data_IF_640564740841
#
_entry.id   IF_640564740841
#
_cell.length_a   1.000
_cell.length_b   1.000
_cell.length_c   1.000
_cell.angle_alpha   90.00
_cell.angle_beta   90.00
_cell.angle_gamma   90.00
#
_symmetry.space_group_name_H-M   'P 1'
#
loop_
_entity.id
_entity.type
_entity.pdbx_description
1 polymer ?
#
# COMPACT_ATOMS: atom_id res chain seq x y z
N UNK A 1 -12.47 15.65 22.49
CA UNK A 1 -12.37 14.27 22.51
C UNK A 1 -11.46 13.93 23.80
N UNK A 2 -12.39 13.08 25.21
CA UNK A 2 -11.03 12.90 26.30
C UNK A 2 -10.25 11.61 25.59
N UNK A 3 -8.83 12.51 25.64
CA UNK A 3 -7.39 11.07 25.64
C UNK A 3 -7.86 10.39 26.78
N UNK A 4 -7.71 8.93 25.95
CA UNK A 4 -8.05 7.87 27.10
C UNK A 4 -6.75 8.12 28.09
N UNK A 5 -6.92 8.28 29.25
CA UNK A 5 -5.32 8.78 30.39
C UNK A 5 -5.41 7.27 30.55
N UNK A 6 -4.40 6.41 29.73
CA UNK A 6 -3.50 5.27 30.66
C UNK A 6 -2.60 5.83 31.57
N UNK A 7 -2.89 4.62 32.60
CA UNK A 7 -2.23 5.16 33.78
C UNK A 7 -0.71 4.30 33.25
N UNK A 8 0.33 4.83 34.38
CA UNK A 8 1.86 4.99 33.56
C UNK A 8 2.19 3.83 33.91
N UNK A 9 3.08 2.87 33.21
CA UNK A 9 3.21 1.65 33.15
C UNK A 9 4.66 1.28 34.48
N UNK A 10 5.37 2.34 34.64
CA UNK A 10 6.02 2.36 35.70
C UNK A 10 5.94 1.61 36.99
N UNK A 11 6.76 1.13 37.84
CA UNK A 11 6.52 0.87 39.43
C UNK A 11 7.13 1.62 40.20
N UNK A 12 6.43 2.10 40.86
CA UNK A 12 7.43 2.88 42.27
C UNK A 12 8.50 2.65 42.83
N UNK A 13 9.32 3.09 43.53
CA UNK A 13 10.22 2.88 44.53
C UNK A 13 9.94 1.87 45.62
N UNK A 14 8.30 2.16 46.19
CA UNK A 14 7.78 1.66 46.80
C UNK A 14 7.21 0.16 46.53
N UNK A 15 7.74 -0.43 45.12
CA UNK A 15 6.86 -1.98 44.55
C UNK A 15 5.82 -2.18 44.02
N UNK A 16 4.77 -0.77 44.19
CA UNK A 16 3.51 -0.54 43.23
C UNK A 16 3.45 0.30 42.18
N UNK A 17 2.34 0.04 41.52
CA UNK A 17 2.33 0.58 40.08
C UNK A 17 2.23 1.95 40.62
N UNK A 18 2.57 2.90 39.81
CA UNK A 18 2.95 4.47 39.65
C UNK A 18 0.96 4.86 39.20
N UNK A 19 0.54 5.43 40.38
CA UNK A 19 -0.76 5.75 40.31
C UNK A 19 -1.13 6.96 39.56
N UNK A 20 -0.21 7.85 38.72
CA UNK A 20 0.08 8.77 37.74
C UNK A 20 -0.29 8.30 36.36
N UNK A 21 -0.86 9.62 35.67
CA UNK A 21 -1.57 9.18 34.14
C UNK A 21 -0.16 8.98 33.48
N UNK A 22 -0.02 8.50 32.33
CA UNK A 22 1.25 8.50 31.09
C UNK A 22 1.02 9.81 30.51
N UNK A 23 2.05 10.06 29.68
CA UNK A 23 1.69 11.51 29.16
C UNK A 23 1.06 11.45 27.83
N UNK A 24 0.41 11.86 27.22
CA UNK A 24 -0.63 11.41 25.85
C UNK A 24 0.51 10.92 24.96
N UNK A 25 -0.25 9.75 24.39
CA UNK A 25 0.54 8.95 23.66
C UNK A 25 1.91 7.70 23.87
N UNK A 26 2.25 8.37 25.54
CA UNK A 26 3.31 7.53 25.91
C UNK A 26 2.11 6.29 26.82
N UNK A 27 3.67 5.95 27.73
CA UNK A 27 3.44 4.19 28.44
C UNK A 27 3.54 4.77 29.95
N UNK A 28 4.22 6.02 29.89
CA UNK A 28 4.97 6.29 31.47
C UNK A 28 4.36 7.92 31.62
N UNK A 29 4.55 8.36 32.70
CA UNK A 29 3.84 9.73 33.40
C UNK A 29 5.83 10.33 32.95
N UNK A 30 5.42 12.00 33.52
CA UNK A 30 6.42 12.63 33.34
C UNK A 30 7.48 12.32 34.13
N UNK A 31 7.13 12.10 35.61
CA UNK A 31 8.01 11.65 36.82
C UNK A 31 8.93 10.28 36.20
N UNK A 32 8.21 9.54 35.61
CA UNK A 32 8.92 7.90 35.10
C UNK A 32 9.72 7.60 33.69
N UNK A 33 10.21 8.91 32.90
CA UNK A 33 10.67 9.33 31.82
C UNK A 33 9.90 9.51 30.50
N UNK A 34 8.45 10.06 31.08
CA UNK A 34 7.85 10.42 30.05
C UNK A 34 7.98 11.62 29.26
N UNK A 35 9.01 12.48 30.11
CA UNK A 35 9.51 13.64 29.45
C UNK A 35 10.76 13.28 28.70
N UNK A 36 11.26 12.34 28.21
CA UNK A 36 12.50 11.77 27.87
C UNK A 36 12.39 12.28 26.36
N UNK A 37 13.29 12.93 25.20
CA UNK A 37 12.91 13.10 24.43
C UNK A 37 12.48 12.16 22.99
N UNK A 38 13.38 11.03 23.06
CA UNK A 38 12.61 9.49 22.65
C UNK A 38 11.55 9.50 22.94
N UNK A 39 10.98 9.00 24.14
CA UNK A 39 9.53 8.92 24.64
C UNK A 39 8.27 9.84 24.08
N UNK A 40 9.03 11.24 24.21
CA UNK A 40 7.58 12.44 23.18
C UNK A 40 7.95 11.83 22.06
N UNK A 41 8.83 11.81 21.37
CA UNK A 41 8.51 12.06 19.53
C UNK A 41 7.70 10.81 19.05
N UNK A 42 8.28 9.47 20.31
CA UNK A 42 7.39 7.83 19.92
C UNK A 42 5.70 8.30 20.27
N UNK A 43 5.62 9.15 21.10
CA UNK A 43 4.30 9.17 22.07
C UNK A 43 3.74 10.32 21.00
N UNK A 44 4.44 11.22 20.46
CA UNK A 44 3.76 12.02 19.50
C UNK A 44 3.09 11.52 17.96
N UNK A 45 4.02 10.56 17.46
CA UNK A 45 4.07 9.49 16.51
C UNK A 45 2.44 9.06 16.82
N UNK A 46 2.76 7.77 18.14
CA UNK A 46 1.45 6.93 18.43
C UNK A 46 -0.31 8.21 18.57
N UNK A 47 0.01 9.31 18.92
CA UNK A 47 -1.18 10.27 18.77
C UNK A 47 -1.40 10.34 17.04
N UNK A 48 -0.57 10.88 16.36
CA UNK A 48 -0.93 10.84 15.00
C UNK A 48 -1.42 9.42 14.89
N UNK A 49 -0.93 8.27 15.02
CA UNK A 49 -1.59 7.06 14.35
C UNK A 49 -3.13 6.85 15.12
N UNK A 50 -3.08 7.13 16.43
CA UNK A 50 -4.39 6.60 16.93
C UNK A 50 -5.09 7.72 16.14
N UNK A 51 -5.28 8.46 15.80
CA UNK A 51 -6.03 10.01 14.91
C UNK A 51 -6.25 9.14 13.85
N UNK A 52 -5.16 8.89 13.18
CA UNK A 52 -5.15 8.42 11.66
C UNK A 52 -6.13 7.35 11.68
N UNK A 53 -5.88 6.22 12.79
CA UNK A 53 -7.15 5.01 12.69
C UNK A 53 -8.37 5.37 12.87
N UNK A 54 -8.97 6.54 14.02
CA UNK A 54 -10.17 6.81 14.19
C UNK A 54 -10.72 7.50 12.58
N UNK A 55 -10.05 8.53 12.21
CA UNK A 55 -10.05 8.78 10.85
C UNK A 55 -10.92 7.21 9.67
N UNK A 56 -9.56 6.57 9.28
CA UNK A 56 -9.75 5.65 8.83
C UNK A 56 -10.81 4.83 9.26
N UNK A 57 -10.88 4.78 10.26
CA UNK A 57 -12.58 3.94 11.01
C UNK A 57 -13.87 4.55 10.43
N UNK A 58 -13.74 5.63 10.13
CA UNK A 58 -14.88 6.79 9.72
C UNK A 58 -15.10 6.23 7.81
N UNK A 59 -13.90 6.00 7.50
CA UNK A 59 -14.49 5.46 5.79
C UNK A 59 -14.26 3.90 5.63
N UNK A 60 -14.06 3.40 7.17
CA UNK A 60 -14.18 1.92 6.72
C UNK A 60 -15.51 1.35 6.78
N UNK A 61 -16.88 1.91 6.75
CA UNK A 61 -18.40 1.47 6.85
C UNK A 61 -18.69 1.61 5.77
N UNK A 62 -18.00 1.59 4.83
CA UNK A 62 -18.57 0.96 3.61
C UNK A 62 -17.59 0.43 2.74
N UNK A 63 -18.00 -0.91 2.45
CA UNK A 63 -17.40 -2.06 1.83
C UNK A 63 -16.90 -1.13 1.03
N UNK A 64 -15.30 -1.71 0.79
CA UNK A 64 -15.08 -1.34 -0.76
C UNK A 64 -14.83 -2.60 -1.17
N UNK A 65 -15.88 -2.62 -2.24
CA UNK A 65 -15.73 -3.76 -2.59
C UNK A 65 -14.50 -3.80 -3.84
N UNK A 66 -13.78 -4.71 -3.87
CA UNK A 66 -12.53 -4.70 -4.39
C UNK A 66 -12.84 -6.19 -5.20
N UNK A 67 -13.65 -5.69 -5.95
CA UNK A 67 -14.12 -6.87 -7.57
C UNK A 67 -12.69 -7.09 -8.13
N UNK A 68 -11.57 -6.10 -8.79
CA UNK A 68 -10.76 -6.01 -9.35
C UNK A 68 -9.63 -5.89 -8.08
N UNK A 69 -9.17 -7.37 -7.35
CA UNK A 69 -8.04 -6.96 -6.66
C UNK A 69 -6.56 -6.89 -7.07
N UNK A 70 -6.25 -6.89 -8.33
CA UNK A 70 -4.89 -6.97 -9.41
C UNK A 70 -4.58 -5.52 -9.25
N UNK A 71 -6.23 -5.19 -10.22
CA UNK A 71 -6.04 -3.06 -10.62
C UNK A 71 -6.22 -2.71 -9.07
N UNK A 72 -6.74 -2.95 -8.22
CA UNK A 72 -6.16 -2.07 -6.81
C UNK A 72 -4.61 -2.35 -6.11
N UNK A 73 -4.02 -3.61 -6.34
CA UNK A 73 -2.74 -3.52 -5.69
C UNK A 73 -1.98 -2.75 -6.89
N UNK A 74 -2.07 -3.08 -8.10
CA UNK A 74 -1.35 -2.46 -9.13
C UNK A 74 -1.59 -0.56 -8.88
N UNK A 75 -2.94 -0.39 -8.79
CA UNK A 75 -2.57 0.82 -8.16
C UNK A 75 -1.93 1.79 -6.83
N UNK A 76 -2.47 0.72 -5.71
CA UNK A 76 -1.57 0.90 -4.29
C UNK A 76 0.21 1.18 -4.91
N UNK A 77 0.79 0.16 -6.03
CA UNK A 77 2.01 0.04 -5.99
C UNK A 77 2.07 1.79 -6.87
N UNK A 78 1.76 2.02 -7.90
CA UNK A 78 1.94 3.30 -8.26
C UNK A 78 1.87 4.40 -7.41
N UNK A 79 0.83 4.29 -6.36
CA UNK A 79 0.93 5.54 -5.29
C UNK A 79 2.01 5.69 -4.44
N UNK A 80 2.76 4.30 -4.03
CA UNK A 80 3.27 4.33 -3.12
C UNK A 80 4.63 4.71 -3.96
N UNK A 81 4.98 4.43 -4.89
CA UNK A 81 6.31 4.84 -6.15
C UNK A 81 6.57 6.34 -6.29
N UNK A 82 5.26 6.56 -6.91
CA UNK A 82 4.72 8.14 -7.14
C UNK A 82 5.19 9.16 -5.45
N UNK A 83 4.60 8.65 -4.25
CA UNK A 83 5.38 9.43 -3.28
C UNK A 83 6.52 9.05 -2.79
N UNK A 84 7.36 7.73 -3.17
CA UNK A 84 8.81 7.70 -3.42
C UNK A 84 9.31 8.65 -4.06
N UNK A 85 9.08 9.22 -5.11
CA UNK A 85 9.83 10.03 -6.30
C UNK A 85 9.51 11.17 -5.90
N UNK A 86 8.52 11.72 -5.11
CA UNK A 86 7.71 13.05 -4.94
C UNK A 86 8.99 13.65 -3.71
N UNK A 87 9.16 12.54 -2.81
CA UNK A 87 10.20 12.60 -1.35
C UNK A 87 10.99 13.00 -2.10
N UNK A 88 11.71 12.09 -3.06
CA UNK A 88 13.13 11.83 -3.90
C UNK A 88 13.28 13.51 -4.36
N UNK A 89 12.26 14.18 -4.87
CA UNK A 89 13.05 15.56 -5.67
C UNK A 89 12.67 16.39 -3.89
N UNK A 90 12.27 16.26 -3.46
CA UNK A 90 12.36 17.05 -1.54
C UNK A 90 13.88 16.84 -1.18
N UNK A 91 14.49 15.74 -1.29
CA UNK A 91 15.32 15.06 -0.41
C UNK A 91 16.45 15.64 -1.65
N UNK A 92 16.37 15.80 -2.84
CA UNK A 92 17.60 16.68 -3.82
C UNK A 92 17.37 17.51 -3.48
N UNK A 93 16.86 18.58 -3.15
CA UNK A 93 16.90 19.96 -3.16
C UNK A 93 17.76 20.06 -1.70
N UNK A 94 18.04 19.17 -0.63
CA UNK A 94 18.96 19.32 0.41
C UNK A 94 20.42 18.88 0.12
N UNK A 95 21.40 19.77 0.71
CA UNK A 95 23.00 19.12 0.66
C UNK A 95 23.14 18.36 1.65
N UNK A 96 24.36 17.72 1.33
CA UNK A 96 24.81 16.40 2.23
C UNK A 96 24.80 17.32 3.65
N UNK A 97 25.59 18.29 3.95
CA UNK A 97 25.43 18.77 5.57
C UNK A 97 24.17 19.02 5.92
N UNK A 98 23.25 19.40 5.18
CA UNK A 98 22.03 19.86 5.28
C UNK A 98 21.14 18.61 5.96
N UNK A 99 21.35 17.13 5.89
CA UNK A 99 20.37 15.82 6.00
C UNK A 99 20.30 16.21 7.92
N UNK A 100 21.56 16.82 8.39
CA UNK A 100 21.39 16.44 9.65
C UNK A 100 21.22 17.73 10.83
N UNK A 101 20.93 17.50 11.71
CA UNK A 101 20.79 19.05 12.65
C UNK A 101 21.09 18.62 13.72
N UNK A 102 21.50 19.63 14.56
CA UNK A 102 21.57 19.69 15.91
C UNK A 102 20.55 19.82 16.84
N UNK A 103 20.21 19.28 17.90
CA UNK A 103 19.12 19.90 19.12
C UNK A 103 19.87 19.53 20.50
N UNK A 104 19.20 19.98 20.77
CA UNK A 104 19.24 20.17 23.09
C UNK A 104 19.58 18.67 23.16
N UNK A 105 18.67 17.27 22.40
CA UNK A 105 19.19 15.74 22.70
C UNK A 105 19.72 15.31 21.43
N UNK A 106 20.71 15.59 21.11
CA UNK A 106 22.09 15.14 19.95
C UNK A 106 21.51 15.79 18.17
N UNK A 107 22.49 14.93 17.98
CA UNK A 107 22.08 15.34 15.99
C UNK A 107 20.86 14.56 16.09
N UNK A 108 20.45 14.80 14.90
CA UNK A 108 19.06 13.97 13.81
C UNK A 108 18.89 14.45 12.82
N UNK A 109 18.27 13.58 11.80
CA UNK A 109 18.07 13.46 10.36
C UNK A 109 16.52 14.61 10.59
N UNK A 110 16.95 14.81 9.26
CA UNK A 110 16.13 15.57 8.53
C UNK A 110 14.87 14.55 7.93
N UNK A 111 13.43 15.12 8.19
CA UNK A 111 12.76 14.34 7.97
C UNK A 111 12.19 13.98 6.63
N UNK A 112 12.68 14.48 5.70
CA UNK A 112 12.85 14.39 4.29
C UNK A 112 13.80 13.11 4.05
N UNK A 113 14.58 13.00 4.56
CA UNK A 113 15.54 12.26 4.36
C UNK A 113 15.19 10.86 5.00
N UNK A 114 14.84 10.83 6.60
CA UNK A 114 13.90 9.76 7.34
C UNK A 114 12.87 9.49 6.03
N UNK A 115 11.54 10.10 5.72
CA UNK A 115 10.38 9.64 5.01
C UNK A 115 10.77 8.75 3.77
N UNK A 116 12.11 9.61 3.12
CA UNK A 116 12.48 8.61 1.73
C UNK A 116 13.09 7.48 1.85
N UNK A 117 14.15 7.44 2.79
CA UNK A 117 14.52 5.95 3.18
C UNK A 117 13.18 5.33 3.45
N UNK A 118 12.56 5.11 4.35
CA UNK A 118 11.75 4.22 4.71
C UNK A 118 10.72 4.09 3.16
N UNK A 119 10.00 5.15 2.47
CA UNK A 119 9.53 5.70 1.43
C UNK A 119 10.27 4.13 0.33
N UNK A 120 11.48 4.28 0.34
CA UNK A 120 12.18 3.22 -0.58
C UNK A 120 12.20 1.96 0.12
N UNK A 121 12.12 1.54 0.82
CA UNK A 121 11.86 -0.19 1.61
C UNK A 121 11.15 -0.35 1.58
N UNK A 122 9.31 0.33 1.94
CA UNK A 122 8.28 0.00 1.67
C UNK A 122 7.76 -0.01 0.02
N UNK A 123 8.50 0.98 -0.63
CA UNK A 123 8.35 0.30 -2.32
C UNK A 123 9.15 -0.78 -3.13
N UNK A 124 10.40 -0.95 -2.36
CA UNK A 124 10.97 -2.52 -2.71
C UNK A 124 10.43 -3.39 -2.29
N UNK A 125 10.20 -3.16 -0.83
CA UNK A 125 8.99 -4.82 -0.07
C UNK A 125 7.66 -5.18 -1.23
N UNK A 126 6.96 -3.79 -1.42
CA UNK A 126 5.88 -4.13 -2.46
C UNK A 126 5.99 -4.61 -3.22
N UNK A 127 7.11 -4.40 -4.31
CA UNK A 127 7.24 -4.39 -5.96
C UNK A 127 7.86 -5.79 -5.50
N UNK A 128 8.27 -6.61 -4.69
CA UNK A 128 8.99 -8.13 -4.69
C UNK A 128 8.04 -9.04 -3.72
N UNK A 129 6.64 -8.66 -3.29
CA UNK A 129 5.74 -9.17 -3.02
C UNK A 129 4.64 -9.10 -4.07
N UNK A 130 4.81 -8.25 -4.92
CA UNK A 130 3.71 -8.25 -6.53
C UNK A 130 4.39 -9.63 -7.06
N UNK A 131 5.80 -9.50 -6.68
CA UNK A 131 6.55 -10.43 -8.06
C UNK A 131 6.45 -11.99 -7.22
N UNK A 132 6.21 -12.09 -6.51
CA UNK A 132 6.37 -13.38 -5.96
C UNK A 132 4.40 -13.73 -5.61
N UNK A 133 3.50 -13.09 -5.92
CA UNK A 133 2.38 -13.30 -6.00
C UNK A 133 1.91 -14.03 -7.59
N UNK A 134 2.96 -14.06 -8.49
CA UNK A 134 2.64 -14.66 -10.08
C UNK A 134 1.93 -13.75 -10.54
N UNK A 135 1.63 -12.51 -10.22
CA UNK A 135 0.42 -12.03 -11.03
C UNK A 135 0.62 -11.83 -12.54
N UNK A 136 1.54 -12.15 -13.30
CA UNK A 136 2.07 -11.60 -15.03
C UNK A 136 1.27 -13.32 -15.19
N UNK A 137 1.97 -14.54 -14.56
CA UNK A 137 1.67 -15.48 -14.77
C UNK A 137 -0.22 -15.93 -14.87
N UNK A 138 -0.87 -15.64 -14.17
CA UNK A 138 -2.29 -16.13 -13.60
C UNK A 138 -2.85 -14.53 -14.60
N UNK A 139 -2.32 -13.85 -15.04
CA UNK A 139 -3.08 -12.89 -15.97
C UNK A 139 -3.19 -12.99 -17.27
N UNK A 140 -1.89 -13.86 -17.85
CA UNK A 140 -1.57 -14.85 -19.09
C UNK A 140 -2.72 -15.67 -18.89
N UNK A 141 -2.49 -16.60 -17.95
CA UNK A 141 -3.44 -17.53 -17.55
C UNK A 141 -4.98 -17.27 -17.76
N UNK A 142 -5.32 -16.59 -17.00
CA UNK A 142 -6.77 -15.47 -17.46
C UNK A 142 -6.80 -15.49 -18.97
N UNK A 143 -6.10 -15.02 -19.57
CA UNK A 143 -6.42 -14.27 -20.61
C UNK A 143 -6.30 -15.39 -21.50
N UNK A 144 -5.66 -16.61 -21.39
CA UNK A 144 -5.95 -17.69 -22.40
C UNK A 144 -7.17 -18.08 -21.58
N UNK A 145 -7.64 -18.63 -20.91
CA UNK A 145 -8.94 -19.11 -20.72
C UNK A 145 -10.05 -18.38 -21.10
N UNK A 146 -10.01 -17.23 -20.99
CA UNK A 146 -10.78 -15.92 -21.56
C UNK A 146 -11.18 -15.73 -23.15
N UNK A 147 -9.54 -16.51 -23.43
CA UNK A 147 -9.44 -17.18 -25.37
C UNK A 147 -10.51 -18.29 -25.65
N UNK A 148 -10.11 -19.15 -24.92
CA UNK A 148 -10.97 -20.49 -24.98
C UNK A 148 -11.87 -20.76 -24.91
N UNK A 149 -12.66 -19.72 -23.90
CA UNK A 149 -14.45 -19.36 -23.88
C UNK A 149 -14.93 -18.91 -24.84
N UNK A 150 -13.95 -17.85 -25.45
CA UNK A 150 -14.52 -16.66 -26.18
C UNK A 150 -14.55 -17.84 -27.49
N UNK A 151 -13.97 -18.31 -27.85
CA UNK A 151 -13.22 -19.26 -28.94
C UNK A 151 -14.68 -20.56 -29.07
N UNK A 152 -14.66 -21.18 -27.72
CA UNK A 152 -15.58 -22.31 -27.78
C UNK A 152 -17.24 -21.37 -27.97
N UNK A 153 -18.23 -20.38 -27.59
CA UNK A 153 -18.94 -19.92 -27.65
C UNK A 153 -19.21 -19.30 -28.65
N UNK A 154 -18.07 -18.36 -29.67
CA UNK A 154 -18.26 -18.50 -31.03
C UNK A 154 -18.48 -19.31 -31.59
N UNK A 155 -17.70 -20.48 -31.70
CA UNK A 155 -17.78 -21.62 -32.51
C UNK A 155 -19.52 -22.41 -32.26
N UNK A 156 -19.70 -22.83 -31.27
CA UNK A 156 -20.94 -23.15 -30.91
C UNK A 156 -21.79 -22.56 -31.71
N UNK A 157 -22.34 -21.07 -31.39
CA UNK A 157 -22.72 -19.89 -32.07
C UNK A 157 -23.01 -20.45 -33.49
N UNK A 158 -21.78 -20.40 -34.37
CA UNK A 158 -21.35 -20.66 -35.81
C UNK A 158 -22.16 -21.90 -36.35
N UNK A 159 -21.90 -23.03 -35.13
CA UNK A 159 -22.13 -24.45 -35.75
C UNK A 159 -23.94 -24.16 -35.45
N UNK A 160 -24.33 -23.46 -34.62
CA UNK A 160 -26.05 -23.27 -34.18
C UNK A 160 -26.87 -22.57 -35.16
N UNK A 161 -26.03 -21.59 -36.13
CA UNK A 161 -26.40 -20.90 -37.66
C UNK A 161 -26.56 -21.68 -38.69
N UNK A 162 -26.07 -22.73 -38.66
CA UNK A 162 -25.94 -23.95 -39.53
C UNK A 162 -25.38 -23.56 -40.76
N UNK A 163 -23.95 -23.06 -40.61
CA UNK A 163 -23.31 -22.93 -42.02
C UNK A 163 -22.27 -24.18 -42.41
N UNK A 164 -22.63 -23.91 -43.77
CA UNK A 164 -21.77 -25.23 -44.86
C UNK A 164 -20.17 -25.16 -44.60
N UNK A 165 -20.02 -26.55 -44.60
CA UNK A 165 -18.46 -27.07 -44.23
C UNK A 165 -17.33 -25.92 -45.09
N UNK A 166 -18.00 -25.21 -46.20
CA UNK A 166 -16.96 -24.23 -46.64
C UNK A 166 -16.92 -23.23 -46.25
N UNK A 167 -18.10 -22.65 -45.58
CA UNK A 167 -18.17 -20.94 -44.86
C UNK A 167 -17.65 -21.49 -43.44
N UNK A 168 -17.68 -22.26 -42.57
CA UNK A 168 -17.29 -23.04 -41.20
C UNK A 168 -15.58 -22.92 -41.60
N UNK A 169 -14.98 -23.32 -42.60
CA UNK A 169 -13.73 -22.96 -43.54
C UNK A 169 -13.35 -21.80 -43.11
N UNK A 170 -14.14 -21.18 -43.72
CA UNK A 170 -13.62 -19.45 -43.90
C UNK A 170 -14.10 -18.78 -42.71
N UNK A 171 -14.87 -19.36 -41.93
CA UNK A 171 -14.85 -18.41 -40.25
C UNK A 171 -13.94 -18.90 -39.23
N UNK A 172 -13.14 -20.19 -39.63
CA UNK A 172 -11.77 -20.50 -38.36
C UNK A 172 -10.45 -19.62 -39.20
N UNK A 173 -10.73 -19.58 -40.48
CA UNK A 173 -9.36 -18.28 -41.07
C UNK A 173 -9.56 -16.89 -40.34
N UNK A 174 -10.82 -16.75 -40.81
CA UNK A 174 -10.79 -15.56 -40.92
C UNK A 174 -11.07 -14.56 -39.29
N UNK A 175 -11.29 -15.29 -38.14
CA UNK A 175 -11.80 -14.91 -37.13
C UNK A 175 -10.59 -14.65 -36.23
N UNK A 176 -9.61 -15.51 -36.27
CA UNK A 176 -8.36 -15.48 -35.24
C UNK A 176 -7.40 -14.08 -35.95
N UNK A 177 -7.86 -13.92 -37.32
CA UNK A 177 -7.04 -12.66 -37.82
C UNK A 177 -7.57 -11.35 -37.84
N UNK A 178 -8.92 -11.37 -37.07
CA UNK A 178 -9.98 -10.59 -36.83
C UNK A 178 -9.11 -9.63 -35.42
N UNK A 179 -9.47 -10.97 -34.58
CA UNK A 179 -9.41 -10.51 -32.73
C UNK A 179 -7.81 -10.36 -33.02
N UNK A 180 -6.92 -10.84 -33.37
CA UNK A 180 -5.52 -10.49 -33.31
C UNK A 180 -5.33 -8.53 -34.13
N UNK A 181 -6.21 -8.67 -35.03
CA UNK A 181 -6.45 -6.83 -35.34
C UNK A 181 -6.63 -5.75 -34.42
N UNK A 182 -7.49 -6.56 -33.60
CA UNK A 182 -7.98 -5.71 -32.38
C UNK A 182 -7.33 -5.49 -31.47
N UNK A 183 -6.49 -6.50 -31.03
CA UNK A 183 -5.16 -6.05 -29.72
C UNK A 183 -4.11 -5.64 -30.13
N UNK A 184 -3.70 -6.01 -31.43
CA UNK A 184 -2.37 -5.01 -31.79
C UNK A 184 -2.34 -3.47 -32.19
N UNK A 185 -3.40 -3.31 -31.66
CA UNK A 185 -4.34 -1.66 -32.07
C UNK A 185 -4.23 -0.10 -30.89
N UNK A 186 -3.54 -0.85 -30.01
CA UNK A 186 -4.22 -0.05 -28.25
C UNK A 186 -2.48 0.59 -28.04
#
# INVERSE_FOLDING_TARGET
MKASRTQCTATTRGGSRCRMFAMPGATVCRLHGGLAPQVQRKAAERVIEEHARQVAKAYAVEHIDISDPIGALMQLAAEVVGFKNFIAERVTELRTEEWRYGTLGGEQLRAEVAVYERAMDRAGRLLVDINRLGLEERQVRIAEQQGELLATVVMAALDEIGLTGEQLTRAYEVIPRRLRAIDGGA
#
